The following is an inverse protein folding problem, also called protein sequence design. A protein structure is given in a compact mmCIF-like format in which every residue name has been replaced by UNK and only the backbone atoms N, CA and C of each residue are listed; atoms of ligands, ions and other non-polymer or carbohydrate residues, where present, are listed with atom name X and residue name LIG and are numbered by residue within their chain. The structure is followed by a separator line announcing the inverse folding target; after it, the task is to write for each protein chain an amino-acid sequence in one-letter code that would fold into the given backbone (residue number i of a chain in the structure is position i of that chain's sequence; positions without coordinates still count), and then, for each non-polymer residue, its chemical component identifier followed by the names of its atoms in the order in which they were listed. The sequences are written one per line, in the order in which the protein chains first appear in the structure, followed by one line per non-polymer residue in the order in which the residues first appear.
data_IF_991393248178
#
_entry.id   IF_991393248178
#
_cell.length_a   1.000
_cell.length_b   1.000
_cell.length_c   1.000
_cell.angle_alpha   90.00
_cell.angle_beta   90.00
_cell.angle_gamma   90.00
#
_symmetry.space_group_name_H-M   'P 1'
#
loop_
_entity.id
_entity.type
_entity.pdbx_description
1 polymer ?
#
# COMPACT_ATOMS: atom_id res chain seq x y z
N UNK A 1 14.09 -3.19 13.38
CA UNK A 1 12.86 -3.84 13.85
C UNK A 1 12.85 -4.14 11.99
N UNK A 2 12.15 -5.39 12.04
CA UNK A 2 11.54 -5.44 10.76
C UNK A 2 10.09 -5.96 11.24
N UNK A 3 9.70 -4.96 9.96
CA UNK A 3 7.54 -4.70 10.23
C UNK A 3 7.09 -6.10 9.86
N UNK A 4 7.58 -6.50 8.83
CA UNK A 4 7.50 -8.19 8.24
C UNK A 4 8.11 -9.40 8.62
N UNK A 5 6.85 -10.38 8.88
CA UNK A 5 8.11 -11.40 8.62
C UNK A 5 8.47 -11.97 7.47
N UNK A 6 9.62 -12.12 6.93
CA UNK A 6 10.14 -12.71 5.46
C UNK A 6 9.59 -14.02 5.40
N UNK A 7 9.97 -14.57 4.58
CA UNK A 7 10.52 -16.01 4.02
C UNK A 7 8.61 -16.45 3.60
N UNK A 8 8.11 -16.35 3.83
CA UNK A 8 6.97 -16.71 3.97
C UNK A 8 5.55 -16.00 4.06
N UNK A 9 4.89 -15.46 2.18
CA UNK A 9 4.28 -14.79 2.49
C UNK A 9 3.47 -15.68 1.25
N UNK A 10 1.23 -15.70 1.27
CA UNK A 10 0.33 -16.04 0.31
C UNK A 10 0.99 -15.41 -0.74
N UNK A 11 0.99 -14.78 -1.49
CA UNK A 11 1.29 -13.80 -2.65
C UNK A 11 2.42 -14.27 -3.35
N UNK A 12 2.89 -15.01 -3.27
CA UNK A 12 4.29 -15.75 -3.87
C UNK A 12 3.91 -17.17 -3.68
N UNK A 13 2.73 -17.76 -3.15
CA UNK A 13 2.70 -19.26 -2.73
C UNK A 13 3.45 -19.62 -1.64
N UNK A 14 4.25 -19.01 -1.04
CA UNK A 14 5.40 -19.73 -0.33
C UNK A 14 5.26 -19.86 1.48
N UNK A 15 5.38 -21.35 1.82
CA UNK A 15 5.33 -21.73 3.61
C UNK A 15 6.13 -21.68 3.89
N UNK A 16 6.76 -21.57 5.29
CA UNK A 16 7.99 -21.82 6.14
C UNK A 16 7.31 -23.65 6.63
N UNK A 17 7.84 -24.39 6.62
CA UNK A 17 7.78 -25.64 7.04
C UNK A 17 7.81 -25.95 8.82
N UNK A 18 8.40 -25.15 9.38
CA UNK A 18 8.26 -24.65 11.04
C UNK A 18 7.32 -23.83 10.79
N UNK A 19 6.47 -23.50 12.31
CA UNK A 19 5.83 -22.86 12.88
C UNK A 19 6.87 -21.74 13.72
N UNK A 20 7.65 -22.25 14.49
CA UNK A 20 8.51 -21.36 15.12
C UNK A 20 9.72 -20.72 13.71
N UNK A 21 9.68 -19.75 13.68
CA UNK A 21 10.30 -18.99 12.11
C UNK A 21 10.87 -17.80 12.86
N UNK A 22 12.10 -17.21 12.44
CA UNK A 22 13.16 -16.31 13.07
C UNK A 22 11.79 -14.80 12.57
N UNK A 23 11.73 -14.20 13.67
CA UNK A 23 11.08 -12.99 13.25
C UNK A 23 12.08 -11.75 12.49
N UNK A 24 13.49 -11.85 12.33
CA UNK A 24 14.25 -10.86 11.48
C UNK A 24 14.45 -11.52 9.92
N UNK A 25 14.99 -12.69 9.71
CA UNK A 25 14.96 -13.35 8.70
C UNK A 25 13.71 -14.14 8.13
N UNK A 26 13.00 -14.36 9.11
CA UNK A 26 11.69 -15.37 8.47
C UNK A 26 11.97 -16.85 7.88
N UNK A 27 13.31 -17.10 8.23
CA UNK A 27 13.50 -18.90 8.14
C UNK A 27 12.87 -19.74 9.16
N UNK A 28 13.19 -20.76 9.28
CA UNK A 28 12.56 -21.96 10.15
C UNK A 28 13.55 -21.66 11.43
N UNK A 29 13.60 -21.59 12.53
CA UNK A 29 14.27 -21.69 13.79
C UNK A 29 15.20 -22.94 13.70
N UNK A 30 14.71 -24.48 13.17
CA UNK A 30 15.48 -25.01 12.84
C UNK A 30 14.96 -25.29 10.91
N UNK A 31 16.76 -24.61 10.55
CA UNK A 31 16.59 -24.45 9.12
C UNK A 31 17.32 -26.62 9.08
N UNK A 32 17.29 -27.42 8.10
CA UNK A 32 17.42 -28.68 8.15
C UNK A 32 18.16 -28.81 6.56
N UNK A 33 19.11 -29.79 6.50
CA UNK A 33 19.26 -30.53 4.86
C UNK A 33 18.14 -31.50 5.03
N UNK A 34 18.15 -31.99 3.67
CA UNK A 34 16.55 -32.79 3.25
C UNK A 34 15.45 -31.92 3.46
N UNK A 35 15.26 -30.94 4.12
CA UNK A 35 13.92 -29.80 3.93
C UNK A 35 13.49 -30.34 2.58
N UNK A 36 12.06 -30.60 2.50
CA UNK A 36 11.40 -30.71 1.06
C UNK A 36 11.15 -29.30 0.43
N UNK A 37 11.21 -28.11 0.99
CA UNK A 37 11.07 -26.75 0.98
C UNK A 37 9.72 -25.88 1.03
N UNK A 38 9.36 -24.84 0.04
CA UNK A 38 7.97 -24.44 -0.01
C UNK A 38 8.55 -22.95 0.69
N UNK A 39 9.55 -22.66 1.27
CA UNK A 39 9.56 -21.12 1.69
C UNK A 39 10.44 -20.24 1.08
N UNK A 40 10.38 -19.12 0.78
CA UNK A 40 10.82 -18.19 -0.33
C UNK A 40 12.53 -18.58 -0.60
N UNK A 41 12.90 -18.76 0.16
CA UNK A 41 14.70 -19.42 0.48
C UNK A 41 14.40 -20.33 -0.25
N UNK A 42 14.08 -21.40 -0.25
CA UNK A 42 14.09 -22.69 -1.08
C UNK A 42 13.68 -22.06 -2.58
N UNK A 43 12.33 -21.76 -2.10
CA UNK A 43 11.70 -21.69 -3.64
C UNK A 43 12.45 -20.29 -4.68
N UNK A 44 13.47 -19.40 -4.22
CA UNK A 44 14.69 -18.68 -4.70
C UNK A 44 15.75 -19.47 -5.18
N UNK A 45 16.33 -20.31 -4.54
CA UNK A 45 17.56 -20.87 -4.65
C UNK A 45 17.38 -21.77 -5.93
N UNK A 46 16.09 -21.93 -6.76
CA UNK A 46 15.91 -22.61 -7.92
C UNK A 46 15.02 -21.87 -8.95
N UNK A 47 13.93 -20.84 -8.60
CA UNK A 47 13.58 -20.20 -9.43
C UNK A 47 14.16 -18.71 -9.94
N UNK A 48 15.04 -18.26 -8.08
CA UNK A 48 15.42 -17.06 -8.42
C UNK A 48 14.71 -15.98 -9.25
N UNK A 49 14.76 -15.36 -9.92
CA UNK A 49 14.17 -14.29 -10.57
C UNK A 49 12.98 -14.21 -11.01
N UNK A 50 12.22 -15.55 -11.60
CA UNK A 50 10.81 -16.04 -11.52
C UNK A 50 9.78 -15.51 -10.23
N UNK A 51 10.33 -15.65 -9.00
CA UNK A 51 9.46 -15.66 -7.72
C UNK A 51 9.96 -14.15 -7.14
N UNK A 52 10.31 -13.07 -7.90
CA UNK A 52 10.39 -11.56 -7.78
C UNK A 52 9.37 -10.59 -7.56
N UNK A 53 7.81 -11.31 -8.35
CA UNK A 53 6.94 -10.73 -7.57
C UNK A 53 6.34 -11.36 -7.48
N UNK A 54 5.10 -11.24 -7.06
CA UNK A 54 3.99 -11.88 -6.40
C UNK A 54 2.98 -12.68 -7.52
N UNK A 55 2.50 -13.68 -7.56
CA UNK A 55 1.87 -14.16 -8.58
C UNK A 55 0.29 -14.95 -8.08
N UNK A 56 -0.13 -15.13 -8.76
CA UNK A 56 -0.47 -15.10 -10.26
C UNK A 56 -0.86 -13.32 -10.66
N UNK A 57 0.22 -13.04 -11.58
CA UNK A 57 0.48 -11.93 -11.57
C UNK A 57 -1.06 -11.40 -12.53
N UNK A 58 -1.70 -10.48 -11.95
CA UNK A 58 -3.17 -9.90 -13.19
C UNK A 58 -4.74 -10.36 -12.54
N UNK A 59 -4.34 -11.04 -11.83
CA UNK A 59 -5.35 -12.71 -11.22
C UNK A 59 -5.93 -11.73 -9.46
N UNK A 60 -4.40 -11.53 -8.62
CA UNK A 60 -4.56 -11.30 -7.81
C UNK A 60 -4.13 -9.58 -7.38
N UNK A 61 -4.38 -9.31 -6.03
CA UNK A 61 -3.76 -7.93 -5.60
C UNK A 61 -3.32 -8.27 -4.29
N UNK A 62 -2.11 -7.92 -4.14
CA UNK A 62 -0.80 -8.40 -3.20
C UNK A 62 -1.31 -7.24 -2.46
N UNK A 63 -1.73 -7.56 -1.29
CA UNK A 63 -1.51 -6.71 -0.01
C UNK A 63 0.34 -6.75 0.80
N UNK A 64 -0.29 -5.56 1.35
CA UNK A 64 1.28 -5.38 1.98
C UNK A 64 1.54 -6.21 3.90
N UNK A 65 2.11 -7.45 3.96
CA UNK A 65 2.08 -8.07 5.03
C UNK A 65 2.98 -7.57 6.36
N UNK A 66 3.16 -6.44 6.40
CA UNK A 66 3.73 -5.56 7.12
C UNK A 66 2.81 -4.78 8.67
N UNK A 67 3.00 -5.28 9.27
CA UNK A 67 2.66 -4.86 10.62
C UNK A 67 3.11 -3.67 11.27
N UNK A 68 2.31 -3.03 10.57
CA UNK A 68 2.60 -1.16 10.54
C UNK A 68 2.70 -0.57 11.91
N UNK A 69 3.11 0.09 12.71
CA UNK A 69 2.96 0.98 13.65
C UNK A 69 1.53 1.53 14.28
N UNK A 70 1.31 2.34 13.09
CA UNK A 70 0.39 2.89 13.14
C UNK A 70 -0.01 3.14 11.93
N UNK A 71 -1.87 2.65 11.87
CA UNK A 71 -2.69 2.89 10.90
C UNK A 71 -3.93 3.62 10.37
N UNK A 72 -4.44 4.29 9.75
CA UNK A 72 -5.50 5.02 9.99
C UNK A 72 -6.61 5.24 10.82
N UNK A 73 -6.58 3.40 11.69
CA UNK A 73 -7.89 3.50 13.05
C UNK A 73 -6.76 4.00 14.13
N UNK A 74 -5.67 4.41 13.90
CA UNK A 74 -4.54 5.06 15.32
C UNK A 74 -5.13 6.24 15.29
N UNK A 75 -5.82 7.29 13.93
CA UNK A 75 -5.86 8.63 14.03
C UNK A 75 -7.06 8.79 14.49
N UNK A 76 -6.86 10.09 15.03
CA UNK A 76 -8.60 10.71 15.04
C UNK A 76 -8.30 12.01 14.62
N UNK A 77 -9.42 12.60 13.87
CA UNK A 77 -9.37 13.96 13.08
C UNK A 77 -10.37 14.78 14.11
N UNK A 78 -9.49 15.86 15.27
CA UNK A 78 -10.88 16.57 16.52
C UNK A 78 -10.96 17.93 15.93
N UNK A 79 -12.44 17.82 14.99
CA UNK A 79 -12.73 19.07 14.56
C UNK A 79 -13.32 20.22 15.09
N UNK A 80 -13.47 20.03 16.37
CA UNK A 80 -13.93 21.16 16.79
C UNK A 80 -12.79 22.38 18.24
N UNK A 81 -11.75 21.60 18.01
CA UNK A 81 -10.62 22.12 19.01
C UNK A 81 -10.38 23.44 18.27
N UNK A 82 -9.53 24.36 17.10
CA UNK A 82 -9.10 25.44 16.96
C UNK A 82 -9.74 26.14 15.81
N UNK A 83 -10.35 27.01 16.24
CA UNK A 83 -10.62 27.63 14.60
C UNK A 83 -10.95 27.20 13.56
N UNK A 84 -11.26 28.36 12.42
CA UNK A 84 -10.93 27.85 10.76
C UNK A 84 -9.84 28.42 10.95
N UNK A 85 -9.06 27.22 9.72
CA UNK A 85 -8.08 28.25 8.37
C UNK A 85 -8.28 28.02 7.22
N UNK A 86 -7.67 28.70 6.14
CA UNK A 86 -8.47 28.77 5.02
C UNK A 86 -9.41 29.22 4.07
N UNK A 87 -9.95 29.69 5.19
CA UNK A 87 -10.76 30.42 4.31
C UNK A 87 -10.39 32.13 4.07
N UNK A 88 -11.32 32.59 3.23
CA UNK A 88 -10.70 34.23 2.55
C UNK A 88 -10.33 35.20 3.07
N UNK A 89 -9.60 35.94 2.56
CA UNK A 89 -8.96 37.02 3.56
C UNK A 89 -9.76 38.39 3.93
N UNK A 90 -10.39 38.16 5.30
CA UNK A 90 -11.56 38.88 5.97
C UNK A 90 -12.65 38.52 6.55
N UNK A 91 -12.18 37.38 5.98
CA UNK A 91 -13.85 35.98 6.35
C UNK A 91 -13.70 35.61 8.13
N UNK A 92 -14.54 36.01 8.74
CA UNK A 92 -14.25 35.97 10.35
C UNK A 92 -14.87 34.09 10.29
N UNK A 93 -13.66 33.60 10.89
CA UNK A 93 -14.14 32.21 10.68
C UNK A 93 -15.44 31.95 12.14
N UNK A 94 -16.21 31.11 11.98
CA UNK A 94 -17.40 30.98 12.60
C UNK A 94 -18.63 29.71 11.90
N UNK A 95 -19.36 28.90 12.35
CA UNK A 95 -19.91 28.28 12.17
C UNK A 95 -20.90 28.38 10.63
N UNK A 96 -21.28 29.32 10.97
CA UNK A 96 -22.37 30.07 9.99
C UNK A 96 -21.05 30.38 8.25
N UNK A 97 -19.47 30.59 8.46
CA UNK A 97 -18.68 30.73 7.28
C UNK A 97 -17.81 29.51 6.97
N UNK A 98 -17.64 29.03 7.99
CA UNK A 98 -17.08 27.23 7.67
C UNK A 98 -17.41 26.21 7.24
N UNK A 99 -18.36 26.55 6.32
CA UNK A 99 -19.66 25.55 5.74
C UNK A 99 -19.15 24.54 4.52
N UNK A 100 -19.05 23.03 4.23
CA UNK A 100 -18.65 22.25 3.58
C UNK A 100 -18.82 22.69 2.14
N UNK A 101 -19.70 23.48 1.68
CA UNK A 101 -19.70 24.22 0.68
C UNK A 101 -19.03 24.75 -0.15
N UNK A 102 -17.99 25.45 0.85
CA UNK A 102 -17.10 26.43 0.53
C UNK A 102 -15.76 25.92 0.60
N UNK A 103 -15.62 24.39 0.93
CA UNK A 103 -14.31 23.88 0.77
C UNK A 103 -13.98 23.23 -0.54
N UNK A 104 -12.72 24.53 -0.99
CA UNK A 104 -11.63 24.22 -2.08
C UNK A 104 -11.03 22.63 -1.90
N UNK A 105 -11.18 21.90 -2.73
CA UNK A 105 -10.62 20.86 -2.87
C UNK A 105 -9.17 20.43 -3.77
N UNK A 106 -8.65 22.09 -4.68
CA UNK A 106 -8.05 22.12 -5.79
C UNK A 106 -6.42 21.92 -5.18
N UNK A 107 -5.67 21.50 -5.92
CA UNK A 107 -4.48 21.07 -5.19
C UNK A 107 -3.46 21.09 -6.70
N UNK A 108 -2.11 21.16 -6.35
CA UNK A 108 -1.19 20.73 -7.41
C UNK A 108 -0.57 19.42 -6.91
N UNK A 109 -0.06 18.57 -8.39
CA UNK A 109 1.00 17.54 -7.79
C UNK A 109 2.04 17.93 -8.61
N UNK A 110 3.30 17.50 -8.23
CA UNK A 110 4.70 17.21 -8.69
C UNK A 110 5.97 18.02 -8.14
N UNK A 111 7.03 17.99 -8.62
CA UNK A 111 8.02 18.69 -7.83
C UNK A 111 8.25 20.13 -8.82
N UNK A 112 9.19 19.56 -9.73
CA UNK A 112 9.58 20.50 -10.93
C UNK A 112 8.25 21.28 -11.98
N UNK A 113 7.84 20.74 -12.32
CA UNK A 113 6.60 20.45 -13.03
C UNK A 113 5.12 20.25 -12.38
N UNK A 114 4.29 21.33 -12.05
CA UNK A 114 3.05 21.41 -11.24
C UNK A 114 1.89 20.62 -11.92
N UNK A 115 1.15 19.61 -11.44
CA UNK A 115 -0.15 19.72 -11.98
C UNK A 115 -1.63 19.40 -11.71
N UNK A 116 -1.90 20.91 -11.98
CA UNK A 116 -3.06 21.06 -11.22
C UNK A 116 -4.23 20.13 -11.24
N UNK A 117 -5.25 20.23 -10.37
CA UNK A 117 -5.51 19.21 -10.03
C UNK A 117 -7.03 19.88 -9.02
N UNK A 118 -8.22 19.45 -9.19
CA UNK A 118 -9.77 19.45 -8.85
C UNK A 118 -9.85 18.77 -7.53
N UNK A 119 -9.40 17.66 -7.19
CA UNK A 119 -9.78 17.25 -6.28
C UNK A 119 -7.99 16.60 -5.76
N UNK A 120 -7.81 16.10 -4.45
CA UNK A 120 -6.57 15.63 -4.01
C UNK A 120 -6.33 14.12 -4.09
N UNK A 121 -7.20 13.76 -5.32
CA UNK A 121 -7.41 12.15 -5.15
C UNK A 121 -6.93 11.89 -6.80
N UNK A 122 -6.09 11.11 -7.42
CA UNK A 122 -5.72 9.90 -8.31
C UNK A 122 -5.42 8.93 -8.08
N UNK A 123 -5.79 7.60 -9.30
CA UNK A 123 -5.45 6.60 -9.48
C UNK A 123 -3.93 6.56 -9.34
N UNK A 124 -3.91 5.43 -8.45
CA UNK A 124 -2.55 4.88 -8.50
C UNK A 124 -2.11 4.50 -10.20
N UNK A 125 -0.84 3.38 -10.13
CA UNK A 125 -0.40 2.85 -11.56
C UNK A 125 -1.32 1.85 -11.69
N UNK A 126 -2.17 1.54 -12.67
CA UNK A 126 -3.07 0.21 -12.49
C UNK A 126 -2.50 -0.79 -13.25
N UNK A 127 -0.94 -1.16 -13.29
CA UNK A 127 -0.38 -2.27 -13.93
C UNK A 127 -0.50 -2.25 -15.16
N UNK A 128 -0.28 -3.27 -15.75
CA UNK A 128 -0.19 -3.46 -17.29
C UNK A 128 -1.17 -3.07 -18.38
N UNK A 129 -0.92 -3.04 -19.61
CA UNK A 129 -1.92 -2.38 -20.65
C UNK A 129 -3.29 -3.36 -20.25
N UNK A 130 -2.74 -4.73 -20.07
CA UNK A 130 -3.72 -5.56 -20.36
C UNK A 130 -4.44 -5.68 -19.43
N UNK A 131 -4.19 -5.71 -18.17
CA UNK A 131 -4.56 -5.35 -16.67
C UNK A 131 -5.66 -4.54 -16.65
N UNK A 132 -5.55 -3.33 -16.83
CA UNK A 132 -6.00 -2.19 -17.31
C UNK A 132 -7.27 -2.60 -18.30
N UNK A 133 -7.24 -3.02 -19.47
CA UNK A 133 -7.81 -3.83 -20.24
C UNK A 133 -9.29 -4.83 -19.92
N UNK A 134 -8.22 -5.78 -19.51
CA UNK A 134 -9.37 -6.88 -18.59
C UNK A 134 -10.39 -6.29 -17.50
N UNK A 135 -9.96 -5.29 -16.80
CA UNK A 135 -10.98 -4.81 -15.62
C UNK A 135 -11.14 -3.34 -15.77
N UNK A 136 -11.00 -2.38 -17.06
CA UNK A 136 -11.50 -1.08 -16.92
C UNK A 136 -11.75 -0.80 -18.68
N UNK A 137 -12.93 -1.13 -19.36
CA UNK A 137 -13.12 -0.79 -20.20
C UNK A 137 -12.74 0.74 -21.64
N UNK A 138 -12.39 1.86 -19.98
CA UNK A 138 -12.34 3.15 -20.85
C UNK A 138 -10.51 3.51 -20.27
N UNK A 139 -9.97 2.47 -19.63
CA UNK A 139 -8.60 2.44 -20.25
C UNK A 139 -7.44 1.41 -20.92
N UNK A 140 -8.81 0.61 -21.60
CA UNK A 140 -8.24 -0.12 -22.58
C UNK A 140 -7.50 0.49 -23.94
N UNK A 141 -6.75 1.16 -24.28
CA UNK A 141 -5.84 1.50 -25.67
C UNK A 141 -5.65 0.72 -26.16
#
# INVERSE_FOLDING_TARGET
MNLRQPNANEAVGTSNRSRDVSPTSGICTRCVDGCRGACEIWLSSFRGREVLYPGPFGEITAGADKQFPVDYSHVNIQGYAVGARGLPEGVVASPDTAVFSEVDTRTEYGWDIKVPMRLPIFTGALGSTEIARANWEHFAI
#
